data_IF_544334305349
#
_entry.id   IF_544334305349
#
_cell.length_a   1.000
_cell.length_b   1.000
_cell.length_c   1.000
_cell.angle_alpha   90.00
_cell.angle_beta   90.00
_cell.angle_gamma   90.00
#
_symmetry.space_group_name_H-M   'P 1'
#
loop_
_entity.id
_entity.type
_entity.pdbx_description
1 polymer ?
#
# COMPACT_ATOMS: atom_id res chain seq x y z
N UNK A 1 -7.46 19.66 10.13
CA UNK A 1 -6.04 19.03 10.76
C UNK A 1 -6.86 18.65 11.99
N UNK A 2 -6.52 18.99 13.10
CA UNK A 2 -6.62 19.08 15.01
C UNK A 2 -8.29 18.08 14.79
N UNK A 3 -9.25 18.54 14.41
CA UNK A 3 -10.08 17.97 14.31
C UNK A 3 -10.17 16.46 13.76
N UNK A 4 -9.70 16.63 12.89
CA UNK A 4 -9.57 15.40 11.73
C UNK A 4 -8.92 13.97 12.68
N UNK A 5 -7.96 14.34 12.76
CA UNK A 5 -6.98 13.71 14.24
C UNK A 5 -7.92 13.11 15.22
N UNK A 6 -8.82 14.21 15.79
CA UNK A 6 -9.74 13.81 16.88
C UNK A 6 -10.91 12.61 16.36
N UNK A 7 -10.97 12.80 15.92
CA UNK A 7 -12.38 12.10 14.87
C UNK A 7 -11.32 10.75 14.11
N UNK A 8 -10.33 10.55 13.96
CA UNK A 8 -9.85 9.19 13.39
C UNK A 8 -9.23 8.32 15.01
N UNK A 9 -8.85 9.09 16.01
CA UNK A 9 -8.25 8.36 16.79
C UNK A 9 -8.87 7.30 17.61
N UNK A 10 -10.37 7.35 17.63
CA UNK A 10 -11.15 6.24 18.19
C UNK A 10 -11.16 4.91 16.91
N UNK A 11 -11.25 5.19 16.17
CA UNK A 11 -11.08 4.13 14.84
C UNK A 11 -9.89 3.27 14.74
N UNK A 12 -8.49 3.53 15.44
CA UNK A 12 -7.38 3.21 15.26
C UNK A 12 -7.31 2.07 16.68
N UNK A 13 -6.67 1.37 16.40
CA UNK A 13 -6.09 0.24 17.67
C UNK A 13 -4.60 0.81 17.83
N UNK A 14 -4.43 0.40 19.57
CA UNK A 14 -3.03 0.66 19.68
C UNK A 14 -1.93 0.04 19.31
N UNK A 15 -1.02 0.76 19.08
CA UNK A 15 0.25 0.33 18.47
C UNK A 15 0.25 0.95 16.66
N UNK A 16 -0.70 1.84 16.49
CA UNK A 16 -0.44 2.45 14.94
C UNK A 16 0.21 3.34 15.31
N UNK A 17 1.49 3.56 13.94
CA UNK A 17 1.90 5.02 13.84
C UNK A 17 0.85 5.59 12.82
N UNK A 18 1.12 7.07 13.73
CA UNK A 18 0.04 8.08 12.71
C UNK A 18 1.77 9.44 12.48
N UNK A 19 1.08 9.74 11.23
CA UNK A 19 1.63 10.69 10.27
C UNK A 19 1.10 12.16 10.08
N UNK A 20 1.09 13.30 9.57
CA UNK A 20 0.69 14.27 9.25
C UNK A 20 2.40 14.60 8.21
N UNK A 21 1.68 14.92 7.01
CA UNK A 21 2.52 15.45 6.26
C UNK A 21 3.62 14.73 6.25
N UNK A 22 3.64 13.44 5.59
CA UNK A 22 5.40 12.68 6.07
C UNK A 22 6.23 12.98 4.68
N UNK A 23 7.52 13.12 5.06
CA UNK A 23 8.30 13.22 4.09
C UNK A 23 8.42 11.67 3.19
N UNK A 24 9.36 11.94 2.23
CA UNK A 24 9.24 10.45 0.87
C UNK A 24 10.55 9.91 2.28
N UNK A 25 10.96 10.27 2.30
CA UNK A 25 12.15 9.50 3.31
C UNK A 25 11.17 8.88 4.65
N UNK A 26 11.06 9.41 5.22
CA UNK A 26 9.72 8.83 6.27
C UNK A 26 9.13 7.48 5.99
N UNK A 27 8.27 7.76 4.81
CA UNK A 27 7.31 6.91 4.08
C UNK A 27 8.02 5.32 3.42
N UNK A 28 9.59 5.61 2.99
CA UNK A 28 10.22 4.58 2.69
C UNK A 28 10.89 4.05 4.12
N UNK A 29 11.01 4.38 5.08
CA UNK A 29 11.55 3.81 6.30
C UNK A 29 10.44 3.34 7.12
N UNK A 30 9.22 3.70 7.11
CA UNK A 30 8.25 2.94 7.70
C UNK A 30 7.67 1.99 7.20
N UNK A 31 8.15 1.99 5.79
CA UNK A 31 7.74 0.96 4.83
C UNK A 31 8.83 -0.47 5.37
N UNK A 32 10.13 -0.36 5.01
CA UNK A 32 10.85 -0.64 5.15
C UNK A 32 10.87 -1.88 6.78
N UNK A 33 10.52 -0.99 7.72
CA UNK A 33 10.64 -1.09 9.21
C UNK A 33 9.39 -2.09 9.77
N UNK A 34 7.94 -1.13 8.87
CA UNK A 34 7.01 -2.00 9.30
C UNK A 34 6.56 -3.20 8.78
N UNK A 35 7.38 -3.29 7.11
CA UNK A 35 6.78 -4.49 6.07
C UNK A 35 5.01 -4.65 5.63
N UNK A 36 4.69 -3.47 5.48
CA UNK A 36 3.21 -4.14 5.21
C UNK A 36 3.14 -4.71 4.30
N UNK A 37 1.65 -5.33 3.98
CA UNK A 37 1.40 -6.20 2.45
C UNK A 37 1.08 -5.38 1.86
N UNK A 38 0.21 -4.43 2.00
CA UNK A 38 -0.40 -3.53 1.09
C UNK A 38 -0.46 -1.78 1.56
N UNK A 39 0.44 -1.21 0.80
CA UNK A 39 0.11 0.31 0.63
C UNK A 39 -0.95 1.23 -0.11
N UNK A 40 -1.61 2.00 0.58
CA UNK A 40 -2.68 2.76 0.22
C UNK A 40 -2.65 4.45 0.10
N UNK A 41 -2.02 5.00 -1.06
CA UNK A 41 -1.34 6.50 -1.03
C UNK A 41 -2.05 6.83 -2.59
N UNK A 42 -0.96 7.53 -2.49
CA UNK A 42 -1.64 8.88 -4.33
C UNK A 42 -0.34 8.27 -5.30
N UNK A 43 -0.94 8.66 -6.70
CA UNK A 43 0.28 8.65 -7.55
C UNK A 43 1.81 8.78 -7.39
N UNK A 44 1.87 9.68 -6.43
CA UNK A 44 3.98 10.42 -6.05
C UNK A 44 3.88 8.96 -5.70
N UNK A 45 3.56 8.52 -4.86
CA UNK A 45 4.08 7.07 -3.86
C UNK A 45 3.81 5.69 -4.47
N UNK A 46 3.57 5.74 -5.44
CA UNK A 46 3.02 4.74 -6.15
C UNK A 46 4.30 3.55 -6.57
N UNK A 47 5.34 4.22 -7.33
CA UNK A 47 6.17 3.70 -7.97
C UNK A 47 7.48 3.36 -7.07
N UNK A 48 7.65 4.46 -5.72
CA UNK A 48 8.35 4.10 -5.24
C UNK A 48 8.12 2.69 -4.16
N UNK A 49 7.02 2.82 -3.54
CA UNK A 49 6.39 1.33 -2.98
C UNK A 49 6.52 0.22 -3.82
N UNK A 50 6.30 0.04 -5.35
CA UNK A 50 6.30 -1.18 -6.19
C UNK A 50 8.17 -1.14 -6.29
N UNK A 51 8.76 -0.51 -5.98
CA UNK A 51 10.10 -0.90 -6.35
C UNK A 51 11.24 -1.50 -5.06
N UNK A 52 10.19 -1.29 -4.38
CA UNK A 52 10.31 -1.90 -2.63
C UNK A 52 10.01 -2.96 -2.67
N UNK A 53 9.18 -3.88 -3.38
CA UNK A 53 8.37 -4.89 -3.59
C UNK A 53 7.26 -4.82 -2.67
N UNK A 54 6.66 -3.89 -2.35
CA UNK A 54 5.28 -3.78 -1.51
C UNK A 54 4.41 -3.44 -2.33
N UNK A 55 3.14 -4.33 -2.42
CA UNK A 55 1.50 -4.34 -3.09
C UNK A 55 1.44 -2.70 -2.99
N UNK A 56 0.72 -2.07 -3.65
CA UNK A 56 0.17 -0.60 -3.69
C UNK A 56 -0.85 -0.39 -4.34
N UNK A 57 -2.16 0.45 -3.99
CA UNK A 57 -3.35 0.80 -4.26
C UNK A 57 -3.07 2.18 -4.65
N UNK A 58 -3.58 2.78 -5.62
CA UNK A 58 -3.54 4.38 -5.01
C UNK A 58 -5.42 4.71 -5.09
N UNK A 59 -5.46 5.26 -3.81
CA UNK A 59 -6.75 5.56 -2.73
C UNK A 59 -7.29 6.64 -2.77
N UNK A 60 -6.98 7.30 -3.95
CA UNK A 60 -7.44 8.91 -4.54
C UNK A 60 -8.08 8.73 -5.61
N UNK A 61 -7.37 7.78 -6.59
CA UNK A 61 -7.83 7.53 -8.46
C UNK A 61 -8.65 6.04 -8.27
N UNK A 62 -8.82 5.84 -7.42
CA UNK A 62 -9.09 4.19 -7.73
C UNK A 62 -8.11 2.80 -8.62
N UNK A 63 -6.86 3.58 -8.69
CA UNK A 63 -6.01 3.36 -10.21
C UNK A 63 -6.98 3.06 -11.02
N UNK A 64 -7.80 3.68 -11.34
CA UNK A 64 -8.76 4.01 -12.85
C UNK A 64 -9.79 2.76 -12.69
N UNK A 65 -9.88 2.48 -11.71
CA UNK A 65 -11.24 1.56 -11.47
C UNK A 65 -12.11 1.92 -10.58
N UNK A 66 -12.83 1.41 -9.73
CA UNK A 66 -13.97 2.00 -8.69
C UNK A 66 -14.84 1.98 -9.89
N UNK A 67 -16.93 2.53 -9.07
CA UNK A 67 -16.60 2.67 -7.82
C UNK A 67 -16.13 1.91 -6.31
N UNK A 68 -15.79 2.76 -5.51
CA UNK A 68 -15.49 1.86 -4.38
C UNK A 68 -16.84 2.19 -3.70
N UNK A 69 -17.65 3.00 -3.25
CA UNK A 69 -18.52 3.33 -2.66
C UNK A 69 -19.55 2.72 -2.51
N UNK A 70 -20.78 1.63 -2.03
CA UNK A 70 -21.71 1.06 -1.90
C UNK A 70 -21.34 -0.54 -1.72
N UNK A 71 -22.76 -1.09 -2.33
CA UNK A 71 -22.43 -2.52 -1.77
C UNK A 71 -21.81 -3.08 -2.92
N UNK A 72 -21.90 -2.30 -4.08
CA UNK A 72 -21.79 -3.11 -5.45
C UNK A 72 -19.94 -2.37 -5.67
N UNK A 73 -20.25 -0.98 -5.53
CA UNK A 73 -18.86 -0.70 -4.91
C UNK A 73 -18.00 -1.71 -4.46
N UNK A 74 -17.88 -2.41 -3.34
CA UNK A 74 -17.05 -3.43 -2.28
C UNK A 74 -16.80 -4.47 -2.89
N UNK A 75 -17.66 -5.05 -3.91
CA UNK A 75 -17.58 -6.11 -4.50
C UNK A 75 -15.87 -5.61 -5.78
N UNK A 76 -16.00 -4.72 -6.27
CA UNK A 76 -14.70 -4.09 -6.97
C UNK A 76 -13.77 -3.36 -6.00
N UNK A 77 -14.01 -2.96 -5.14
CA UNK A 77 -12.58 -3.03 -4.04
C UNK A 77 -12.42 -4.05 -3.79
N UNK A 78 -12.68 -5.00 -3.38
CA UNK A 78 -12.26 -6.29 -2.77
C UNK A 78 -11.63 -7.05 -4.07
N UNK A 79 -11.92 -7.10 -5.31
CA UNK A 79 -11.60 -7.55 -6.12
C UNK A 79 -10.00 -7.08 -6.13
N UNK A 80 -9.93 -5.39 -6.44
CA UNK A 80 -8.58 -4.58 -6.82
C UNK A 80 -7.78 -5.26 -5.71
N UNK A 81 -7.92 -5.15 -4.48
CA UNK A 81 -7.44 -4.97 -3.42
C UNK A 81 -6.31 -6.51 -3.39
N UNK A 82 -7.15 -7.96 -3.83
CA UNK A 82 -6.68 -9.20 -4.10
C UNK A 82 -6.04 -9.26 -4.91
N UNK A 83 -5.98 -8.38 -5.99
CA UNK A 83 -5.06 -8.41 -7.16
C UNK A 83 -4.24 -7.59 -7.22
N UNK A 84 -3.31 -6.98 -6.22
CA UNK A 84 -2.49 -5.83 -5.74
C UNK A 84 -1.77 -6.95 -4.74
N UNK A 85 -2.62 -7.44 -3.79
CA UNK A 85 -1.62 -8.16 -2.60
C UNK A 85 -1.36 -9.59 -3.18
N UNK A 86 -2.26 -10.30 -4.17
CA UNK A 86 -1.77 -11.54 -4.57
C UNK A 86 -1.81 -11.94 -6.05
N UNK A 87 -0.69 -10.79 -6.44
CA UNK A 87 -0.21 -10.84 -7.99
C UNK A 87 0.99 -11.66 -8.16
N UNK A 88 0.84 -12.46 -8.90
CA UNK A 88 2.36 -12.92 -9.30
C UNK A 88 3.37 -11.89 -9.41
N UNK A 89 3.22 -11.14 -10.04
CA UNK A 89 4.29 -9.96 -9.81
C UNK A 89 5.51 -10.06 -9.28
N UNK A 90 5.38 -10.44 -7.80
CA UNK A 90 5.79 -10.44 -6.73
C UNK A 90 6.86 -11.19 -6.45
N UNK A 91 7.09 -12.41 -7.08
CA UNK A 91 7.60 -13.50 -6.90
C UNK A 91 8.64 -13.40 -8.48
N UNK A 92 8.70 -12.44 -8.85
CA UNK A 92 8.85 -12.31 -10.23
C UNK A 92 9.97 -10.64 -10.15
N UNK A 93 10.34 -10.82 -9.05
CA UNK A 93 11.31 -9.45 -8.95
C UNK A 93 13.15 -9.86 -8.40
N UNK A 94 13.39 -11.04 -8.56
CA UNK A 94 14.74 -11.86 -8.36
C UNK A 94 14.52 -12.40 -9.63
N UNK A 95 15.93 -12.17 -10.47
CA UNK A 95 16.54 -13.17 -11.19
C UNK A 95 16.56 -13.39 -11.58
N UNK A 96 16.70 -14.89 -11.95
CA UNK A 96 16.51 -16.15 -12.53
C UNK A 96 18.11 -16.95 -11.89
N UNK A 97 19.02 -16.20 -12.75
CA UNK A 97 20.69 -16.64 -12.34
C UNK A 97 20.77 -15.42 -11.18
N UNK A 98 20.50 -14.75 -10.45
CA UNK A 98 21.02 -14.30 -9.31
C UNK A 98 20.65 -15.98 -8.38
N UNK A 99 19.67 -16.63 -8.19
CA UNK A 99 19.92 -17.69 -7.28
C UNK A 99 20.83 -18.80 -7.67
N UNK A 100 21.48 -18.98 -9.05
CA UNK A 100 22.52 -20.00 -9.15
C UNK A 100 23.34 -20.03 -8.87
N UNK A 101 24.00 -18.86 -7.67
CA UNK A 101 25.49 -18.71 -7.54
C UNK A 101 25.15 -19.20 -5.91
N UNK A 102 24.45 -20.22 -5.68
CA UNK A 102 24.11 -20.72 -4.38
C UNK A 102 24.09 -22.45 -4.28
N UNK A 103 24.46 -23.04 -5.38
CA UNK A 103 24.81 -24.23 -4.92
C UNK A 103 26.44 -24.84 -5.48
#
# INVERSE_FOLDING_TARGET
HKDDYTRSYPELKQGIVVYDDPTAYEMEEFTRRLKPDLVGAGIKEKYVSHKMRTPFRQMHSWDYSGPYHGVEGFAIFARDMDSAVNSPTWDLFDAPWANSKKG
#
